data_IF_329867559856
#
_entry.id   IF_329867559856
#
_cell.length_a   1.000
_cell.length_b   1.000
_cell.length_c   1.000
_cell.angle_alpha   90.00
_cell.angle_beta   90.00
_cell.angle_gamma   90.00
#
_symmetry.space_group_name_H-M   'P 1'
#
loop_
_entity.id
_entity.type
_entity.pdbx_description
1 polymer ?
#
# COMPACT_ATOMS: atom_id res chain seq x y z
N UNK A 1 -13.37 25.86 -13.58
CA UNK A 1 -13.39 24.98 -12.68
C UNK A 1 -11.95 24.44 -13.02
N UNK A 2 -10.90 24.45 -12.00
CA UNK A 2 -9.78 23.95 -12.18
C UNK A 2 -9.78 22.56 -11.87
N UNK A 3 -9.55 21.48 -12.52
CA UNK A 3 -9.21 20.31 -12.60
C UNK A 3 -8.96 19.58 -11.42
N UNK A 4 -9.15 18.54 -10.46
CA UNK A 4 -8.83 18.00 -9.30
C UNK A 4 -7.47 16.92 -9.68
N UNK A 5 -6.99 17.16 -11.06
CA UNK A 5 -5.88 16.32 -11.91
C UNK A 5 -4.32 16.64 -11.88
N UNK A 6 -4.11 17.68 -10.45
CA UNK A 6 -2.70 18.56 -10.79
C UNK A 6 -1.82 17.73 -10.23
N UNK A 7 -1.66 17.16 -8.95
CA UNK A 7 -0.70 16.88 -8.11
C UNK A 7 -0.71 15.71 -7.10
N UNK A 8 -1.04 14.13 -7.63
CA UNK A 8 -1.10 13.49 -6.67
C UNK A 8 -1.19 11.98 -7.55
N UNK A 9 0.12 12.46 -7.82
CA UNK A 9 0.93 11.24 -7.81
C UNK A 9 2.58 11.66 -7.06
N UNK A 10 2.02 10.76 -5.73
CA UNK A 10 3.20 10.39 -4.81
C UNK A 10 3.54 9.28 -5.35
N UNK A 11 4.60 8.96 -5.84
CA UNK A 11 5.33 7.87 -6.25
C UNK A 11 5.81 6.86 -4.97
N UNK A 12 5.27 6.13 -5.09
CA UNK A 12 5.75 4.97 -3.61
C UNK A 12 6.66 4.01 -4.13
N UNK A 13 7.53 3.97 -3.29
CA UNK A 13 9.10 2.83 -3.47
C UNK A 13 8.66 1.79 -2.70
N UNK A 14 8.12 0.68 -3.50
CA UNK A 14 8.14 -0.27 -2.40
C UNK A 14 8.89 -1.91 -2.38
N UNK A 15 9.16 -2.38 -1.19
CA UNK A 15 10.24 -2.89 -0.89
C UNK A 15 9.77 -4.34 -0.42
N UNK A 16 10.21 -5.21 -1.30
CA UNK A 16 9.46 -6.85 -0.78
C UNK A 16 10.86 -8.21 -0.47
N UNK A 17 10.50 -8.92 0.05
CA UNK A 17 11.69 -9.57 0.21
C UNK A 17 11.91 -10.38 -1.13
N UNK A 18 13.18 -10.70 -1.23
CA UNK A 18 14.18 -11.00 -2.72
C UNK A 18 13.91 -10.39 -3.94
N UNK A 19 13.05 -9.06 -3.72
CA UNK A 19 12.70 -8.39 -4.95
C UNK A 19 13.65 -7.22 -4.57
N UNK A 20 14.10 -6.93 -5.95
CA UNK A 20 14.53 -5.10 -6.36
C UNK A 20 13.30 -4.22 -5.79
N UNK A 21 13.67 -2.92 -5.83
CA UNK A 21 13.14 -1.94 -4.42
C UNK A 21 11.68 -1.44 -6.62
N UNK A 22 11.35 -1.40 -6.21
CA UNK A 22 9.88 -1.00 -7.12
C UNK A 22 9.31 0.31 -6.58
N UNK A 23 9.20 0.93 -7.87
CA UNK A 23 8.53 2.31 -7.93
C UNK A 23 7.24 1.94 -8.63
N UNK A 24 6.02 2.53 -7.64
CA UNK A 24 4.71 2.08 -7.91
C UNK A 24 4.11 3.38 -7.75
N UNK A 25 3.23 3.58 -8.73
CA UNK A 25 1.70 4.89 -8.04
C UNK A 25 1.19 4.50 -6.94
N UNK A 26 -0.03 5.46 -6.44
CA UNK A 26 -0.49 5.21 -5.47
C UNK A 26 -1.33 4.67 -5.86
N UNK A 27 -1.92 3.95 -7.22
CA UNK A 27 -3.04 3.29 -7.61
C UNK A 27 -2.52 2.19 -7.62
N UNK A 28 -1.22 2.02 -7.87
CA UNK A 28 -0.51 0.58 -8.50
C UNK A 28 -0.30 -0.01 -7.21
N UNK A 29 0.39 0.47 -6.00
CA UNK A 29 0.44 -0.06 -4.72
C UNK A 29 -0.88 -0.10 -4.25
N UNK A 30 -1.92 0.53 -3.53
CA UNK A 30 -3.00 0.24 -3.58
C UNK A 30 -3.81 -0.80 -4.38
N UNK A 31 -3.82 -1.30 -5.42
CA UNK A 31 -4.26 -2.77 -6.09
C UNK A 31 -3.31 -3.80 -5.81
N UNK A 32 -2.05 -3.39 -5.41
CA UNK A 32 -1.26 -4.71 -5.05
C UNK A 32 -1.54 -5.01 -3.30
N UNK A 33 -1.58 -4.04 -2.69
CA UNK A 33 -2.03 -4.33 -1.04
C UNK A 33 -3.55 -4.90 -1.28
N UNK A 34 -4.14 -4.29 -2.19
CA UNK A 34 -5.76 -5.06 -2.32
C UNK A 34 -5.81 -7.07 -2.46
N UNK A 35 -4.43 -6.97 -3.28
CA UNK A 35 -4.22 -8.15 -3.74
C UNK A 35 -3.97 -9.06 -2.50
N UNK A 36 -3.16 -9.04 -2.02
CA UNK A 36 -2.49 -9.11 -0.45
C UNK A 36 -3.22 -9.52 0.40
N UNK A 37 -4.23 -8.32 0.69
CA UNK A 37 -4.94 -8.33 1.36
C UNK A 37 -6.25 -9.34 1.37
N UNK A 38 -7.07 -9.30 0.03
CA UNK A 38 -7.82 -10.22 -0.45
C UNK A 38 -6.82 -12.01 -0.61
N UNK A 39 -5.43 -12.19 -0.26
CA UNK A 39 -4.92 -13.40 -0.08
C UNK A 39 -5.05 -13.61 1.52
N UNK A 40 -4.60 -12.43 2.31
CA UNK A 40 -4.38 -12.95 3.83
C UNK A 40 -5.32 -12.71 4.86
N UNK A 41 -6.21 -12.36 4.56
CA UNK A 41 -7.67 -11.88 5.43
C UNK A 41 -7.61 -12.47 7.03
N UNK A 42 -7.08 -13.32 6.77
CA UNK A 42 -7.19 -13.98 8.44
C UNK A 42 -5.86 -13.55 9.27
N UNK A 43 -4.95 -13.16 8.76
CA UNK A 43 -3.78 -12.62 9.13
C UNK A 43 -3.40 -11.71 9.37
N UNK A 44 -4.49 -10.45 9.33
CA UNK A 44 -4.83 -8.97 9.27
C UNK A 44 -4.93 -8.55 10.60
N UNK A 45 -3.77 -7.46 10.88
CA UNK A 45 -4.08 -7.10 12.41
C UNK A 45 -5.44 -6.60 12.90
N UNK A 46 -5.70 -6.18 14.01
CA UNK A 46 -7.28 -6.23 14.36
C UNK A 46 -8.14 -4.96 13.95
N UNK A 47 -7.13 -3.99 13.61
CA UNK A 47 -6.84 -2.43 13.41
C UNK A 47 -8.29 -2.57 11.58
N UNK A 48 -7.73 -3.71 11.13
CA UNK A 48 -8.38 -3.98 9.69
C UNK A 48 -9.63 -4.24 9.71
N UNK A 49 -9.52 -5.28 10.36
CA UNK A 49 -10.99 -5.44 10.95
C UNK A 49 -12.06 -4.96 11.02
N UNK A 50 -12.31 -3.67 11.50
CA UNK A 50 -12.83 -2.47 11.56
C UNK A 50 -13.36 -2.38 10.07
N UNK A 51 -12.90 -2.31 9.02
CA UNK A 51 -13.39 -2.22 7.59
C UNK A 51 -13.75 -3.10 6.74
N UNK A 52 -15.18 -2.83 6.64
CA UNK A 52 -15.87 -4.14 6.00
C UNK A 52 -15.17 -4.84 4.25
N UNK A 53 -14.48 -3.80 3.81
CA UNK A 53 -13.91 -3.42 2.49
C UNK A 53 -12.21 -3.38 2.28
N UNK A 54 -11.97 -3.94 1.58
CA UNK A 54 -10.42 -4.42 1.55
C UNK A 54 -9.71 -3.29 0.66
N UNK A 55 -10.44 -2.62 0.11
CA UNK A 55 -10.52 -0.81 -0.30
C UNK A 55 -9.99 -0.28 0.70
N UNK A 56 -10.94 -0.21 1.69
CA UNK A 56 -10.74 0.75 2.92
C UNK A 56 -9.52 -0.04 3.61
N UNK A 57 -9.29 -1.35 4.05
CA UNK A 57 -8.28 -1.79 4.52
C UNK A 57 -7.26 -1.39 3.81
N UNK A 58 -6.63 -1.42 2.75
CA UNK A 58 -5.61 -1.05 1.78
C UNK A 58 -5.12 0.67 1.90
N UNK A 59 -6.29 1.50 1.74
CA UNK A 59 -6.49 2.70 1.84
C UNK A 59 -5.76 2.76 3.29
N UNK A 60 -6.18 2.71 4.17
CA UNK A 60 -5.72 2.94 5.41
C UNK A 60 -4.59 2.50 6.03
N UNK A 61 -4.07 1.08 5.64
CA UNK A 61 -2.73 0.92 5.63
C UNK A 61 -1.46 1.64 4.70
N UNK A 62 -2.34 2.63 3.54
CA UNK A 62 -1.25 3.35 2.87
C UNK A 62 -1.47 4.66 3.66
N UNK A 63 -1.88 4.62 4.12
CA UNK A 63 -2.23 6.07 5.07
C UNK A 63 -1.46 6.37 6.23
N UNK A 64 -2.04 5.08 7.00
CA UNK A 64 -1.22 5.10 8.50
C UNK A 64 -0.11 4.13 8.44
N UNK A 65 0.49 3.70 8.04
CA UNK A 65 1.39 2.60 7.66
C UNK A 65 2.32 2.45 6.72
N UNK A 66 3.28 2.04 6.92
CA UNK A 66 4.66 2.16 5.83
C UNK A 66 5.26 0.90 5.86
N UNK A 67 4.79 -0.39 6.29
CA UNK A 67 4.79 -1.57 6.21
C UNK A 67 3.77 -2.24 6.72
N UNK A 68 3.54 -3.90 6.38
CA UNK A 68 2.36 -4.50 6.38
C UNK A 68 3.25 -6.25 6.39
N UNK A 69 3.47 -6.96 7.51
CA UNK A 69 3.72 -8.04 8.36
C UNK A 69 3.15 -8.95 7.74
N UNK A 70 2.88 -9.80 7.09
CA UNK A 70 2.06 -11.19 7.16
C UNK A 70 2.13 -12.16 6.96
N UNK A 71 3.44 -12.38 7.37
CA UNK A 71 4.18 -14.44 7.97
C UNK A 71 5.30 -13.61 7.85
N UNK A 72 6.45 -14.76 8.94
CA UNK A 72 7.69 -14.41 9.34
C UNK A 72 7.97 -14.92 7.83
N UNK A 73 8.99 -13.81 7.63
CA UNK A 73 9.81 -13.63 6.35
C UNK A 73 9.02 -13.38 4.79
N UNK A 74 7.59 -12.79 5.03
CA UNK A 74 6.86 -12.25 3.86
C UNK A 74 6.56 -10.86 4.56
N UNK A 75 7.14 -9.68 3.82
CA UNK A 75 6.26 -8.19 4.32
C UNK A 75 6.57 -7.76 3.62
N UNK A 76 6.14 -6.34 3.00
CA UNK A 76 5.94 -5.22 2.12
C UNK A 76 6.26 -4.09 2.69
N UNK A 77 6.82 -3.41 2.37
CA UNK A 77 7.25 -1.78 2.73
C UNK A 77 6.80 -0.94 1.66
N UNK A 78 6.54 -0.14 1.81
CA UNK A 78 6.27 1.26 0.83
C UNK A 78 6.69 2.35 1.37
N UNK A 79 7.11 3.40 0.53
CA UNK A 79 7.54 4.78 1.28
C UNK A 79 7.21 5.72 -0.01
N UNK A 80 6.42 6.67 0.11
CA UNK A 80 6.11 7.66 -0.50
C UNK A 80 7.05 8.50 -0.80
N UNK A 81 7.52 8.61 -2.01
CA UNK A 81 8.74 9.53 -2.63
C UNK A 81 8.56 10.65 -3.39
N UNK A 82 8.46 11.55 -2.81
CA UNK A 82 8.41 13.32 -3.71
C UNK A 82 9.59 13.11 -4.43
N UNK A 83 9.30 12.97 -5.89
CA UNK A 83 10.36 12.88 -7.02
C UNK A 83 10.01 14.76 -7.42
N UNK A 84 10.98 15.49 -6.41
CA UNK A 84 11.44 16.95 -6.28
C UNK A 84 12.37 17.05 -7.76
N UNK A 85 11.93 17.61 -9.01
CA UNK A 85 12.33 18.02 -10.04
C UNK A 85 13.60 19.03 -9.90
#
# INVERSE_FOLDING_TARGET
MPDPMMYQQDDFVVLEPNHDEQFLTAAELLAKLKLVLSQNQQQLPQELHQFDSIDAQAKYLMDTSCELVLEPGQYLQWYAVRLEK
#
